data_IF_852692226506
#
_entry.id   IF_852692226506
#
_cell.length_a   1.000
_cell.length_b   1.000
_cell.length_c   1.000
_cell.angle_alpha   90.00
_cell.angle_beta   90.00
_cell.angle_gamma   90.00
#
_symmetry.space_group_name_H-M   'P 1'
#
loop_
_entity.id
_entity.type
_entity.pdbx_description
1 polymer ?
#
# COMPACT_ATOMS: atom_id res chain seq x y z
N UNK A 1 17.71 17.78 46.77
CA UNK A 1 17.34 18.95 46.44
C UNK A 1 18.47 19.53 45.18
N UNK A 2 18.38 19.28 44.26
CA UNK A 2 19.48 19.47 43.45
C UNK A 2 18.76 20.52 42.01
N UNK A 3 18.66 21.81 42.47
CA UNK A 3 18.00 22.96 41.58
C UNK A 3 18.64 22.90 40.55
N UNK A 4 17.88 23.07 39.09
CA UNK A 4 18.41 23.28 37.92
C UNK A 4 18.03 25.01 37.88
N UNK A 5 19.12 25.58 37.73
CA UNK A 5 19.32 27.45 37.23
C UNK A 5 18.58 27.01 35.52
N UNK A 6 17.52 27.45 35.51
CA UNK A 6 17.03 28.13 34.59
C UNK A 6 18.06 29.37 33.71
N UNK A 7 18.68 28.56 32.94
CA UNK A 7 19.21 29.56 32.32
C UNK A 7 18.15 30.49 31.07
N UNK A 8 18.23 32.04 31.89
CA UNK A 8 17.52 32.65 30.80
C UNK A 8 17.87 32.36 29.44
N UNK A 9 17.34 31.82 27.64
CA UNK A 9 18.28 32.63 26.56
C UNK A 9 17.43 34.16 26.57
N UNK A 10 18.25 34.83 26.21
CA UNK A 10 17.14 36.20 25.97
C UNK A 10 16.99 36.33 24.35
N UNK A 11 15.41 36.45 24.18
CA UNK A 11 15.26 36.97 23.25
C UNK A 11 16.16 36.94 21.86
N UNK A 12 15.75 36.55 20.46
CA UNK A 12 15.92 37.45 19.30
C UNK A 12 15.37 36.33 18.06
N UNK A 13 14.50 36.61 17.91
CA UNK A 13 14.42 36.16 16.24
C UNK A 13 15.09 35.94 15.47
N UNK A 14 15.01 34.63 14.73
CA UNK A 14 15.98 34.33 13.97
C UNK A 14 16.52 35.33 12.85
N UNK A 15 17.40 35.22 12.19
CA UNK A 15 18.20 36.13 11.16
C UNK A 15 17.21 35.84 10.23
N UNK A 16 16.40 38.08 9.92
CA UNK A 16 15.92 37.85 9.09
C UNK A 16 14.14 37.75 9.41
N UNK A 17 14.28 36.92 10.41
CA UNK A 17 12.25 36.80 10.94
C UNK A 17 11.65 37.37 11.93
N UNK A 18 12.50 39.03 11.90
CA UNK A 18 12.04 39.33 13.31
C UNK A 18 10.74 39.74 12.95
N UNK A 19 9.85 40.06 11.43
CA UNK A 19 8.77 40.94 11.26
C UNK A 19 8.00 39.70 11.39
N UNK A 20 8.56 38.50 11.26
CA UNK A 20 7.10 36.91 11.45
C UNK A 20 7.18 37.15 12.79
N UNK A 21 8.23 36.89 13.51
CA UNK A 21 7.84 36.56 14.95
C UNK A 21 6.56 38.04 15.28
N UNK A 22 6.79 39.15 15.50
CA UNK A 22 6.07 40.42 15.29
C UNK A 22 4.60 39.92 14.94
N UNK A 23 4.50 39.45 14.14
CA UNK A 23 3.06 38.91 13.30
C UNK A 23 2.54 37.98 14.53
N UNK A 24 3.13 36.91 14.86
CA UNK A 24 2.65 36.00 15.80
C UNK A 24 2.22 36.80 16.62
N UNK A 25 2.91 37.26 17.08
CA UNK A 25 2.87 37.86 18.94
C UNK A 25 1.78 39.10 18.93
N UNK A 26 1.06 39.73 17.69
CA UNK A 26 0.54 40.25 17.47
C UNK A 26 -1.20 39.94 17.53
N UNK A 27 -1.10 38.46 16.72
CA UNK A 27 -2.09 37.74 16.65
C UNK A 27 -2.59 36.77 17.82
N UNK A 28 -1.89 36.76 19.30
CA UNK A 28 -2.03 36.58 20.09
C UNK A 28 -1.65 34.97 20.32
N UNK A 29 -0.44 35.11 19.48
CA UNK A 29 0.62 33.60 19.80
C UNK A 29 1.16 34.35 21.22
N UNK A 30 1.20 33.29 22.20
CA UNK A 30 2.47 33.51 23.24
C UNK A 30 3.31 33.48 22.52
N UNK A 31 5.14 33.98 22.94
CA UNK A 31 6.20 34.34 23.13
C UNK A 31 6.69 33.29 22.62
N UNK A 32 7.06 32.42 23.49
CA UNK A 32 7.80 31.06 23.72
C UNK A 32 7.65 29.87 22.18
N UNK A 33 5.70 30.52 21.62
CA UNK A 33 5.33 29.36 20.31
C UNK A 33 5.86 30.19 19.14
N UNK A 34 5.70 31.27 19.04
CA UNK A 34 6.16 32.03 18.41
C UNK A 34 7.25 32.02 17.72
N UNK A 35 8.70 32.23 18.93
CA UNK A 35 9.74 31.94 18.92
C UNK A 35 10.14 30.80 18.05
N UNK A 36 9.53 29.31 18.29
CA UNK A 36 9.77 28.42 18.17
C UNK A 36 9.68 27.79 17.25
N UNK A 37 8.23 28.40 16.58
CA UNK A 37 7.98 28.06 15.20
C UNK A 37 9.11 29.06 14.37
N UNK A 38 9.19 30.13 14.20
CA UNK A 38 10.03 30.96 13.56
C UNK A 38 11.49 30.28 13.41
N UNK A 39 12.62 29.41 14.47
CA UNK A 39 12.80 28.75 14.65
C UNK A 39 13.13 27.85 13.64
N UNK A 40 12.08 26.59 13.66
CA UNK A 40 11.54 26.03 13.00
C UNK A 40 11.79 26.21 11.65
N UNK A 41 11.10 27.08 11.09
CA UNK A 41 10.77 27.76 9.75
C UNK A 41 12.78 28.10 9.25
N UNK A 42 13.26 28.31 9.97
CA UNK A 42 14.54 29.48 9.65
C UNK A 42 15.92 28.01 9.72
N UNK A 43 15.22 26.83 10.23
CA UNK A 43 16.34 26.06 10.12
C UNK A 43 15.92 24.77 8.75
N UNK A 44 15.01 24.55 8.76
CA UNK A 44 14.35 23.98 7.29
C UNK A 44 14.89 24.46 5.98
N UNK A 45 14.68 25.83 6.35
CA UNK A 45 15.49 26.79 4.98
C UNK A 45 17.01 26.68 4.91
N UNK A 46 17.49 26.03 5.47
CA UNK A 46 19.08 26.18 5.78
C UNK A 46 19.19 24.31 5.48
N UNK A 47 18.45 23.40 6.28
CA UNK A 47 18.66 22.02 5.64
C UNK A 47 18.11 22.12 4.19
N UNK A 48 17.08 22.48 3.34
CA UNK A 48 16.98 22.78 2.15
C UNK A 48 17.94 23.53 1.25
N UNK A 49 19.21 24.21 1.91
CA UNK A 49 19.85 24.35 1.02
C UNK A 49 21.33 23.62 1.25
N UNK A 50 21.48 22.99 1.94
CA UNK A 50 22.44 21.80 2.22
C UNK A 50 21.90 20.53 1.60
N UNK A 51 21.13 20.47 1.30
CA UNK A 51 20.45 18.79 0.81
C UNK A 51 21.14 19.26 -1.23
N UNK A 52 21.81 18.01 -0.82
CA UNK A 52 22.75 17.69 -2.48
C UNK A 52 20.97 16.97 -2.92
N UNK A 53 21.28 17.03 -4.59
CA UNK A 53 19.85 16.44 -5.37
C UNK A 53 19.39 15.08 -5.22
N UNK A 54 19.83 14.20 -5.11
CA UNK A 54 19.84 12.93 -4.79
C UNK A 54 18.56 12.29 -4.20
N UNK A 55 17.72 13.05 -3.29
CA UNK A 55 16.97 12.10 -2.78
C UNK A 55 15.36 12.17 -2.90
N UNK A 56 15.43 12.54 -4.42
CA UNK A 56 13.73 11.78 -4.94
C UNK A 56 14.22 10.72 -5.46
N UNK A 57 14.82 9.36 -5.20
CA UNK A 57 14.37 8.20 -5.18
C UNK A 57 12.99 7.39 -5.42
N UNK A 58 13.42 7.65 -7.00
CA UNK A 58 12.00 7.04 -7.79
C UNK A 58 12.55 5.40 -7.26
N UNK A 59 12.04 4.53 -6.50
CA UNK A 59 11.77 3.58 -6.37
C UNK A 59 11.68 2.82 -7.47
N UNK A 60 13.15 2.39 -7.55
CA UNK A 60 13.75 0.98 -8.56
C UNK A 60 12.94 -0.14 -7.83
N UNK A 61 11.60 -0.58 -8.57
CA UNK A 61 11.54 -1.82 -7.92
C UNK A 61 12.52 -2.37 -8.93
N UNK A 62 13.02 -2.80 -7.78
CA UNK A 62 14.35 -4.55 -7.79
C UNK A 62 13.45 -5.04 -7.02
N UNK A 63 12.22 -5.73 -8.63
CA UNK A 63 11.57 -7.08 -8.22
C UNK A 63 12.37 -7.98 -7.76
N UNK A 64 12.23 -8.81 -6.53
CA UNK A 64 13.14 -10.26 -6.20
C UNK A 64 12.96 -10.65 -7.47
N UNK A 65 13.99 -11.14 -8.20
CA UNK A 65 13.70 -12.01 -8.99
C UNK A 65 14.01 -13.09 -8.44
N UNK A 66 12.36 -14.26 -8.84
CA UNK A 66 12.08 -15.43 -7.88
C UNK A 66 13.25 -16.17 -7.59
N UNK A 67 14.21 -15.98 -6.21
CA UNK A 67 15.44 -16.38 -6.01
C UNK A 67 15.07 -17.59 -5.46
N UNK A 68 15.77 -18.35 -6.49
CA UNK A 68 15.83 -20.36 -6.11
C UNK A 68 16.35 -20.05 -4.91
N UNK A 69 15.48 -20.71 -4.02
CA UNK A 69 16.35 -21.02 -2.38
C UNK A 69 16.54 -22.68 -2.55
N UNK A 70 18.23 -22.20 -2.44
CA UNK A 70 18.85 -23.66 -2.46
C UNK A 70 18.40 -24.38 -3.69
N UNK A 71 18.38 -23.45 -5.49
CA UNK A 71 18.09 -24.54 -6.20
C UNK A 71 16.13 -24.41 -6.07
N UNK A 72 15.80 -24.70 -5.66
CA UNK A 72 14.06 -25.31 -5.61
C UNK A 72 12.98 -23.64 -6.10
N UNK A 73 12.86 -23.28 -6.71
CA UNK A 73 11.97 -22.27 -7.39
C UNK A 73 10.87 -21.89 -6.30
N UNK A 74 10.13 -20.86 -6.57
CA UNK A 74 8.92 -20.79 -5.66
C UNK A 74 7.41 -21.70 -5.59
N UNK A 75 7.56 -22.20 -7.12
CA UNK A 75 6.68 -22.59 -7.53
C UNK A 75 6.63 -23.99 -7.34
N UNK A 76 7.93 -24.86 -6.95
CA UNK A 76 8.11 -26.00 -7.18
C UNK A 76 8.10 -26.19 -5.50
N UNK A 77 8.43 -25.05 -4.45
CA UNK A 77 8.23 -24.88 -2.85
C UNK A 77 7.18 -25.11 -2.44
N UNK A 78 5.88 -25.16 -3.66
CA UNK A 78 4.80 -25.61 -2.78
C UNK A 78 4.37 -26.91 -2.49
N UNK A 79 4.43 -27.71 -3.95
CA UNK A 79 4.67 -28.80 -4.15
C UNK A 79 5.79 -29.81 -3.20
N UNK A 80 6.64 -29.08 -3.13
CA UNK A 80 7.51 -29.90 -2.00
C UNK A 80 6.65 -29.96 -0.34
N UNK A 81 6.39 -28.81 0.17
CA UNK A 81 4.95 -28.58 1.14
C UNK A 81 4.44 -29.46 1.54
N UNK A 82 3.41 -30.30 0.04
CA UNK A 82 2.27 -30.53 -0.05
C UNK A 82 2.92 -32.29 0.14
N UNK A 83 4.11 -32.49 -0.41
CA UNK A 83 5.02 -33.88 0.02
C UNK A 83 5.38 -33.94 0.97
N UNK A 84 6.02 -32.86 1.41
CA UNK A 84 6.38 -32.58 3.10
C UNK A 84 5.33 -33.26 4.03
N UNK A 85 4.13 -32.13 3.92
CA UNK A 85 2.66 -32.90 4.64
C UNK A 85 2.09 -33.93 4.54
N UNK A 86 2.65 -34.54 3.55
CA UNK A 86 1.62 -35.84 2.80
C UNK A 86 2.46 -36.85 3.58
N UNK A 87 3.91 -36.76 4.46
CA UNK A 87 4.11 -37.76 5.02
C UNK A 87 5.72 -38.02 4.33
N UNK A 88 6.25 -37.23 3.43
CA UNK A 88 7.04 -37.55 2.86
C UNK A 88 7.57 -37.88 1.62
N UNK A 89 8.37 -38.11 0.26
CA UNK A 89 8.57 -38.53 -0.82
C UNK A 89 7.78 -39.81 -0.87
N UNK A 90 8.56 -40.63 -0.09
CA UNK A 90 7.58 -42.36 -0.38
C UNK A 90 6.22 -42.75 0.16
N UNK A 91 5.63 -41.18 0.99
CA UNK A 91 4.49 -41.68 2.04
C UNK A 91 3.84 -40.81 1.06
N UNK A 92 3.55 -39.67 0.21
CA UNK A 92 2.75 -38.73 -0.46
C UNK A 92 2.07 -39.36 -1.40
N UNK A 93 0.98 -39.47 -1.55
CA UNK A 93 -0.17 -39.66 -2.91
C UNK A 93 0.10 -39.57 -4.16
N UNK A 94 1.19 -37.90 -4.37
CA UNK A 94 1.22 -37.69 -5.44
C UNK A 94 2.56 -36.77 -5.14
N UNK A 95 3.55 -36.91 -6.17
CA UNK A 95 4.79 -35.49 -5.90
C UNK A 95 4.89 -34.65 -7.12
N UNK A 96 4.15 -34.40 -8.03
CA UNK A 96 3.33 -33.16 -8.93
C UNK A 96 4.25 -32.97 -9.84
N UNK A 97 4.80 -33.85 -9.99
CA UNK A 97 6.14 -33.77 -11.02
C UNK A 97 7.37 -33.45 -10.71
N UNK A 98 7.19 -33.31 -9.51
CA UNK A 98 8.54 -32.73 -8.23
C UNK A 98 9.54 -34.23 -8.91
N UNK A 99 11.36 -33.63 -9.52
CA UNK A 99 12.45 -34.57 -8.60
C UNK A 99 12.61 -34.49 -7.66
N UNK A 100 13.25 -35.83 -7.11
CA UNK A 100 13.92 -36.18 -6.17
C UNK A 100 14.62 -35.64 -5.50
N UNK A 101 15.64 -35.02 -6.43
CA UNK A 101 16.80 -33.67 -6.13
C UNK A 101 15.88 -32.65 -5.57
N UNK A 102 14.97 -31.98 -6.01
CA UNK A 102 14.00 -30.73 -5.79
C UNK A 102 13.51 -31.04 -4.54
N UNK A 103 12.84 -32.15 -4.00
CA UNK A 103 12.32 -32.22 -2.87
C UNK A 103 13.37 -32.04 -1.83
N UNK A 104 14.48 -32.93 -2.06
CA UNK A 104 15.61 -33.17 -1.07
C UNK A 104 15.96 -31.68 -0.91
N UNK A 105 15.91 -30.97 -1.48
CA UNK A 105 17.09 -29.68 -1.87
C UNK A 105 15.65 -28.79 -1.10
N UNK A 106 14.87 -29.01 -0.84
CA UNK A 106 13.34 -28.05 0.15
C UNK A 106 12.94 -29.11 1.39
N UNK A 107 13.13 -30.11 1.69
CA UNK A 107 12.90 -30.94 2.38
C UNK A 107 12.33 -30.40 3.89
N UNK A 108 13.72 -29.95 4.40
CA UNK A 108 14.19 -29.36 5.56
C UNK A 108 13.17 -28.28 5.71
N UNK A 109 13.04 -27.63 5.36
CA UNK A 109 12.15 -26.01 5.38
C UNK A 109 10.87 -26.62 5.31
N UNK A 110 10.32 -27.37 4.35
CA UNK A 110 9.29 -27.85 3.92
C UNK A 110 8.52 -28.85 5.11
N UNK A 111 9.40 -29.53 5.59
CA UNK A 111 8.98 -29.87 7.25
C UNK A 111 8.13 -29.20 7.96
N UNK A 112 9.29 -28.17 8.33
CA UNK A 112 9.13 -27.16 9.16
C UNK A 112 7.44 -26.14 9.07
N UNK A 113 7.64 -25.86 7.97
CA UNK A 113 6.04 -25.52 7.22
C UNK A 113 5.24 -26.28 7.79
N UNK A 114 5.29 -27.34 6.87
CA UNK A 114 4.46 -28.09 7.12
C UNK A 114 3.37 -28.95 8.54
N UNK A 115 4.75 -28.62 9.90
CA UNK A 115 4.32 -29.20 10.78
C UNK A 115 3.41 -28.21 11.40
N UNK A 116 3.85 -26.81 11.12
CA UNK A 116 3.28 -25.10 11.66
C UNK A 116 1.40 -25.06 11.09
N UNK A 117 1.73 -26.02 9.96
CA UNK A 117 0.14 -25.53 9.22
C UNK A 117 -0.57 -26.72 9.84
N UNK A 118 0.20 -28.05 10.40
CA UNK A 118 -0.49 -29.28 11.08
C UNK A 118 -1.47 -28.09 11.98
N UNK A 119 -0.36 -27.76 12.93
CA UNK A 119 -0.57 -27.45 14.15
C UNK A 119 -1.49 -26.30 14.41
N UNK A 120 -1.68 -25.24 13.78
CA UNK A 120 -2.48 -24.29 13.23
C UNK A 120 -3.97 -24.21 12.83
N UNK A 121 -3.41 -25.09 11.50
CA UNK A 121 -4.69 -25.48 10.59
C UNK A 121 -5.94 -26.32 11.58
N UNK A 122 -5.27 -27.25 12.18
CA UNK A 122 -5.96 -28.45 12.45
C UNK A 122 -6.36 -29.22 11.22
N UNK A 123 -5.29 -29.05 10.17
CA UNK A 123 -5.75 -29.93 8.96
C UNK A 123 -5.08 -31.75 8.75
N UNK A 124 -6.27 -32.32 8.55
CA UNK A 124 -5.74 -33.46 8.35
C UNK A 124 -4.60 -34.20 8.06
N UNK A 125 -3.68 -35.35 8.60
CA UNK A 125 -2.47 -35.83 7.63
C UNK A 125 -2.98 -36.15 6.52
N UNK A 126 -2.32 -36.33 5.68
CA UNK A 126 -2.07 -36.29 3.82
C UNK A 126 -3.11 -35.96 3.41
N UNK A 127 -3.33 -34.80 3.56
CA UNK A 127 -5.07 -34.68 3.29
C UNK A 127 -4.69 -33.56 2.31
N UNK A 128 -3.22 -32.49 2.22
CA UNK A 128 -3.37 -31.27 1.72
C UNK A 128 -2.41 -31.53 -0.25
N UNK A 129 -3.12 -30.85 -0.55
CA UNK A 129 -3.56 -30.94 -2.38
C UNK A 129 -2.89 -29.74 -2.90
N UNK A 130 -1.91 -29.63 -3.36
CA UNK A 130 -1.89 -28.68 -4.40
C UNK A 130 -2.57 -28.21 -5.25
N UNK A 131 -2.99 -26.59 -5.56
CA UNK A 131 -3.56 -26.38 -6.45
C UNK A 131 -2.94 -26.33 -7.96
N UNK A 132 -1.38 -26.24 -7.92
CA UNK A 132 -0.62 -26.03 -9.06
C UNK A 132 -1.21 -24.86 -9.80
N UNK A 133 -1.33 -24.72 -11.22
CA UNK A 133 -1.07 -23.54 -12.65
C UNK A 133 -2.32 -23.86 -12.49
N UNK A 134 -3.44 -24.41 -12.19
CA UNK A 134 -5.31 -24.11 -12.46
C UNK A 134 -5.57 -22.86 -12.34
N UNK A 135 -6.93 -22.86 -13.13
CA UNK A 135 -7.71 -21.47 -13.36
C UNK A 135 -8.94 -21.65 -12.42
N UNK A 136 -8.79 -21.00 -11.24
CA UNK A 136 -10.16 -21.13 -10.48
C UNK A 136 -11.30 -20.38 -11.17
N UNK A 137 -12.51 -20.92 -10.88
CA UNK A 137 -13.88 -20.16 -11.46
C UNK A 137 -14.18 -19.08 -10.83
N UNK A 138 -13.93 -18.06 -12.04
CA UNK A 138 -14.49 -16.95 -12.13
C UNK A 138 -16.13 -16.33 -11.21
N UNK A 139 -16.73 -15.99 -10.25
CA UNK A 139 -18.06 -15.37 -10.11
C UNK A 139 -18.52 -14.62 -11.53
N UNK A 140 -19.41 -14.47 -12.09
CA UNK A 140 -19.71 -13.68 -13.37
C UNK A 140 -19.90 -12.21 -13.45
N UNK A 141 -20.13 -11.96 -12.39
CA UNK A 141 -20.19 -10.48 -11.17
C UNK A 141 -18.67 -9.78 -11.12
N UNK A 142 -17.49 -10.36 -11.10
CA UNK A 142 -16.10 -10.11 -11.39
C UNK A 142 -15.92 -9.40 -12.79
N UNK A 143 -15.39 -8.74 -12.76
CA UNK A 143 -15.38 -8.08 -14.38
C UNK A 143 -14.06 -8.75 -14.49
N UNK A 144 -13.21 -8.52 -13.76
CA UNK A 144 -11.64 -8.85 -14.01
C UNK A 144 -11.51 -10.63 -14.46
N UNK A 145 -10.60 -10.87 -15.45
CA UNK A 145 -10.43 -12.16 -16.37
C UNK A 145 -8.98 -12.91 -15.50
N UNK A 146 -8.29 -12.41 -14.31
CA UNK A 146 -7.29 -12.92 -14.04
C UNK A 146 -8.25 -14.13 -13.06
N UNK A 147 -7.71 -15.19 -13.43
CA UNK A 147 -8.13 -16.89 -12.76
C UNK A 147 -7.32 -16.86 -12.02
N UNK A 148 -6.43 -16.77 -12.08
CA UNK A 148 -5.28 -16.92 -10.77
C UNK A 148 -5.85 -17.48 -9.41
N UNK A 149 -5.98 -18.31 -8.67
CA UNK A 149 -6.56 -18.15 -7.45
C UNK A 149 -5.75 -17.72 -6.43
N UNK A 150 -6.62 -17.57 -5.36
CA UNK A 150 -6.00 -17.25 -4.21
C UNK A 150 -5.21 -18.05 -3.53
N UNK A 151 -5.23 -19.34 -3.57
CA UNK A 151 -5.24 -20.76 -2.89
C UNK A 151 -3.98 -21.15 -3.40
N UNK A 152 -3.02 -21.45 -2.78
CA UNK A 152 -1.47 -22.22 -3.38
C UNK A 152 -2.36 -23.76 -2.95
N UNK A 153 -2.15 -24.04 -1.73
CA UNK A 153 -2.26 -25.76 -1.06
C UNK A 153 -3.88 -25.46 -1.04
N UNK A 154 -4.81 -26.89 -0.54
CA UNK A 154 -5.94 -27.03 -0.07
C UNK A 154 -6.25 -28.65 0.91
N UNK A 155 -6.60 -28.36 1.74
CA UNK A 155 -7.40 -29.80 2.29
C UNK A 155 -8.43 -30.14 2.48
N UNK A 156 -8.55 -31.33 1.88
CA UNK A 156 -9.67 -31.94 2.29
C UNK A 156 -11.16 -31.69 2.94
N UNK A 157 -10.85 -30.90 4.17
CA UNK A 157 -11.21 -30.55 5.06
C UNK A 157 -11.50 -28.86 4.70
N UNK A 158 -11.78 -28.31 4.06
CA UNK A 158 -11.53 -27.14 3.93
C UNK A 158 -10.93 -26.12 4.14
N UNK A 159 -9.77 -26.34 4.61
CA UNK A 159 -8.52 -25.38 4.97
C UNK A 159 -8.09 -24.91 3.50
N UNK A 160 -8.29 -23.60 2.77
CA UNK A 160 -7.25 -23.33 1.67
C UNK A 160 -6.84 -21.79 1.97
N UNK A 161 -5.05 -22.74 1.75
CA UNK A 161 -4.02 -21.79 2.45
C UNK A 161 -3.27 -20.64 1.01
N UNK A 162 -3.25 -19.52 1.41
CA UNK A 162 -2.42 -18.73 0.35
C UNK A 162 -0.77 -18.33 1.29
N UNK A 163 0.22 -19.26 0.40
CA UNK A 163 1.60 -18.83 0.92
C UNK A 163 2.19 -17.80 0.20
N UNK A 164 2.44 -16.82 1.37
CA UNK A 164 3.83 -15.97 0.90
C UNK A 164 5.14 -15.85 1.67
N UNK A 165 5.99 -15.69 0.87
CA UNK A 165 7.54 -15.63 1.63
C UNK A 165 7.67 -14.27 2.32
N UNK A 166 8.17 -13.90 3.58
CA UNK A 166 8.63 -13.35 4.29
C UNK A 166 9.34 -12.26 3.29
N UNK A 167 8.90 -11.02 3.90
CA UNK A 167 9.73 -9.86 3.18
C UNK A 167 8.98 -9.27 1.87
N UNK A 168 8.06 -10.34 0.99
CA UNK A 168 7.04 -9.90 0.04
C UNK A 168 5.95 -8.95 -0.05
N UNK A 169 5.78 -8.74 0.73
CA UNK A 169 3.77 -8.13 1.57
C UNK A 169 3.04 -6.97 1.04
N UNK A 170 2.98 -7.54 -0.73
CA UNK A 170 1.75 -6.79 -0.96
C UNK A 170 0.34 -7.87 -0.68
N UNK A 171 -0.60 -6.81 -0.30
CA UNK A 171 -1.60 -7.47 -0.20
C UNK A 171 -2.87 -7.65 -1.66
N UNK A 172 -1.97 -6.86 -2.26
CA UNK A 172 -3.02 -6.75 -3.78
C UNK A 172 -2.16 -5.94 -4.69
N UNK A 173 -2.08 -6.03 -6.24
CA UNK A 173 -1.51 -5.39 -6.90
C UNK A 173 -2.83 -5.62 -8.26
N UNK A 174 -3.58 -4.70 -8.35
CA UNK A 174 -5.01 -4.98 -9.18
C UNK A 174 -5.12 -3.91 -10.49
N UNK A 175 -4.84 -4.21 -11.46
CA UNK A 175 -5.18 -3.46 -12.79
C UNK A 175 -7.11 -3.16 -12.51
N UNK A 176 -7.36 -2.09 -13.56
CA UNK A 176 -8.72 -1.41 -13.36
C UNK A 176 -9.92 -2.54 -13.46
N UNK A 177 -10.09 -3.56 -13.83
CA UNK A 177 -11.52 -4.61 -13.70
C UNK A 177 -11.05 -5.25 -12.28
N UNK A 178 -9.79 -5.82 -12.11
CA UNK A 178 -9.37 -6.18 -10.70
C UNK A 178 -10.17 -5.14 -9.00
N UNK A 179 -9.20 -4.25 -9.82
CA UNK A 179 -9.66 -3.02 -8.56
C UNK A 179 -11.03 -2.83 -8.45
N UNK A 180 -11.79 -2.52 -9.47
CA UNK A 180 -13.20 -2.03 -9.46
C UNK A 180 -14.22 -2.92 -8.73
N UNK A 181 -13.86 -4.75 -9.31
CA UNK A 181 -14.60 -5.37 -8.84
C UNK A 181 -14.24 -5.76 -7.37
N UNK A 182 -12.77 -5.13 -6.95
CA UNK A 182 -12.51 -5.66 -5.39
C UNK A 182 -13.59 -4.49 -4.39
N UNK A 183 -13.78 -3.01 -5.18
CA UNK A 183 -14.82 -1.90 -4.36
C UNK A 183 -15.91 -3.03 -4.36
N UNK A 184 -16.58 -3.30 -5.56
CA UNK A 184 -17.79 -3.68 -5.80
C UNK A 184 -18.08 -4.66 -4.71
N UNK A 185 -17.49 -5.31 -4.92
CA UNK A 185 -17.35 -6.82 -3.35
C UNK A 185 -17.31 -6.40 -2.20
N UNK A 186 -16.35 -5.23 -1.89
CA UNK A 186 -16.57 -4.78 -0.21
C UNK A 186 -18.04 -3.63 -0.51
N UNK A 187 -17.90 -3.37 -1.51
CA UNK A 187 -19.56 -2.34 -1.25
C UNK A 187 -20.93 -3.79 -0.96
N UNK A 188 -21.07 -4.86 -2.00
CA UNK A 188 -21.75 -5.83 -1.49
C UNK A 188 -22.00 -6.28 -0.26
N UNK A 189 -20.63 -6.45 0.57
CA UNK A 189 -20.72 -7.19 1.64
C UNK A 189 -21.15 -6.20 2.92
N UNK A 190 -21.20 -4.87 2.89
CA UNK A 190 -21.56 -3.98 3.34
C UNK A 190 -23.11 -3.66 3.03
N UNK A 191 -23.53 -3.79 2.16
CA UNK A 191 -25.11 -3.23 1.54
C UNK A 191 -25.44 -2.17 1.79
N UNK A 192 -26.31 -1.79 2.26
CA UNK A 192 -27.00 -0.22 2.74
C UNK A 192 -26.01 0.90 3.77
N UNK A 193 -24.73 -0.44 4.62
CA UNK A 193 -24.05 0.38 5.12
C UNK A 193 -22.29 0.84 4.78
N UNK A 194 -22.54 0.68 2.98
CA UNK A 194 -21.52 1.37 2.49
C UNK A 194 -21.36 2.58 2.31
N UNK A 195 -20.15 3.21 2.56
CA UNK A 195 -19.91 5.05 2.04
C UNK A 195 -20.62 5.12 0.62
N UNK A 196 -21.07 6.56 0.93
CA UNK A 196 -21.56 6.25 -0.50
C UNK A 196 -20.43 6.85 -1.35
N UNK A 197 -19.68 7.64 -1.05
CA UNK A 197 -18.82 8.16 -1.55
C UNK A 197 -17.82 7.36 -2.44
N UNK A 198 -18.06 5.89 -2.42
CA UNK A 198 -17.00 5.14 -3.21
C UNK A 198 -17.20 5.28 -4.71
N UNK A 199 -18.40 5.14 -5.09
CA UNK A 199 -18.64 5.34 -6.45
C UNK A 199 -18.35 6.82 -6.76
N UNK A 200 -17.84 7.71 -6.61
CA UNK A 200 -17.45 8.95 -6.98
C UNK A 200 -15.83 8.37 -7.23
N UNK A 201 -15.53 8.12 -5.93
CA UNK A 201 -13.75 7.51 -5.84
C UNK A 201 -13.37 6.57 -6.71
N UNK A 202 -14.42 5.85 -7.09
CA UNK A 202 -14.10 4.50 -8.62
C UNK A 202 -13.87 5.01 -9.54
N UNK A 203 -15.09 6.37 -9.98
CA UNK A 203 -14.60 7.36 -11.01
C UNK A 203 -13.89 8.11 -11.25
N UNK A 204 -13.17 8.44 -10.16
CA UNK A 204 -12.17 9.35 -10.24
C UNK A 204 -10.62 8.03 -10.53
N UNK A 205 -11.04 7.09 -10.16
CA UNK A 205 -9.76 6.08 -10.55
C UNK A 205 -9.33 5.67 -11.44
N UNK A 206 -10.74 5.10 -11.90
CA UNK A 206 -10.94 4.90 -13.97
C UNK A 206 -10.28 5.42 -14.39
N UNK A 207 -9.96 6.44 -14.87
CA UNK A 207 -8.79 6.97 -16.19
C UNK A 207 -7.58 6.68 -15.57
N UNK A 208 -7.08 6.64 -14.20
CA UNK A 208 -6.26 6.39 -14.07
C UNK A 208 -5.18 4.80 -13.80
N UNK A 209 -6.27 4.09 -13.85
CA UNK A 209 -6.29 2.72 -14.30
C UNK A 209 -5.86 2.19 -15.72
N UNK A 210 -5.87 3.23 -16.40
CA UNK A 210 -5.40 2.75 -17.84
C UNK A 210 -3.85 2.04 -18.36
N UNK A 211 -4.14 1.59 -19.30
CA UNK A 211 -2.76 1.07 -20.23
C UNK A 211 -2.37 1.79 -21.42
N UNK A 212 -1.11 2.87 -20.94
CA UNK A 212 -0.27 3.65 -21.91
C UNK A 212 0.60 2.45 -22.69
N UNK A 213 0.60 2.41 -24.04
CA UNK A 213 1.64 2.28 -24.99
C UNK A 213 2.57 3.55 -25.23
N UNK A 214 3.59 3.07 -25.03
CA UNK A 214 4.86 4.02 -25.78
C UNK A 214 5.70 3.43 -26.62
N UNK A 215 6.22 4.37 -27.55
CA UNK A 215 7.36 3.77 -28.95
C UNK A 215 8.58 3.39 -27.61
N UNK A 216 9.31 2.00 -28.41
CA UNK A 216 10.40 1.65 -27.36
C UNK A 216 9.94 1.15 -26.27
N UNK A 217 11.20 1.04 -25.25
CA UNK A 217 10.74 0.84 -23.47
C UNK A 217 10.39 1.50 -22.77
N UNK A 218 9.38 1.23 -22.02
CA UNK A 218 9.33 1.82 -20.54
C UNK A 218 10.54 3.00 -20.04
N UNK A 219 11.28 2.38 -19.65
CA UNK A 219 12.46 2.83 -19.20
C UNK A 219 13.34 3.92 -19.67
N UNK A 220 13.15 4.08 -21.55
CA UNK A 220 13.78 4.81 -22.14
C UNK A 220 12.80 6.11 -22.41
N UNK A 221 11.68 6.09 -22.11
CA UNK A 221 10.84 7.43 -21.80
C UNK A 221 10.72 8.15 -20.43
N UNK A 222 10.92 7.10 -19.52
CA UNK A 222 10.81 7.32 -17.89
C UNK A 222 12.69 8.18 -17.95
N UNK A 223 13.45 7.39 -18.27
CA UNK A 223 14.43 8.70 -18.25
C UNK A 223 14.67 9.63 -19.23
N UNK A 224 14.07 9.35 -20.57
CA UNK A 224 13.57 10.60 -21.00
C UNK A 224 12.95 12.16 -20.64
N UNK A 225 12.18 11.46 -19.42
CA UNK A 225 11.41 12.48 -18.68
C UNK A 225 12.57 13.08 -17.56
N UNK A 226 13.42 12.37 -16.68
CA UNK A 226 14.25 12.71 -15.90
C UNK A 226 15.43 12.92 -16.35
N UNK A 227 15.89 13.06 -17.77
CA UNK A 227 17.16 13.40 -18.28
C UNK A 227 17.02 14.89 -18.77
N UNK A 228 15.05 15.57 -18.73
CA UNK A 228 14.59 16.28 -19.43
C UNK A 228 14.86 16.50 -21.21
N UNK A 229 15.19 15.48 -21.55
CA UNK A 229 16.14 14.87 -23.05
C UNK A 229 14.86 14.60 -23.70
N UNK A 230 14.75 14.27 -25.63
CA UNK A 230 14.55 13.43 -26.34
C UNK A 230 15.04 12.85 -27.16
N UNK A 231 15.19 11.37 -26.94
CA UNK A 231 16.39 10.82 -27.74
C UNK A 231 15.84 10.50 -29.14
N UNK A 232 16.84 10.24 -30.06
CA UNK A 232 16.32 10.17 -31.58
C UNK A 232 15.65 8.53 -31.79
N UNK A 233 15.83 7.69 -30.73
CA UNK A 233 15.36 6.11 -30.83
C UNK A 233 16.01 5.37 -29.42
N UNK A 234 16.01 3.84 -30.02
CA UNK A 234 16.39 3.18 -28.80
C UNK A 234 16.55 1.72 -29.69
N UNK A 235 18.01 1.44 -29.19
CA UNK A 235 17.63 -0.56 -29.52
C UNK A 235 16.94 -1.18 -28.82
N UNK A 236 16.11 -2.32 -28.46
CA UNK A 236 15.56 -2.89 -27.62
C UNK A 236 15.45 -4.22 -27.85
N UNK A 237 15.25 -5.15 -26.89
CA UNK A 237 14.83 -6.39 -26.74
C UNK A 237 13.06 -7.17 -27.03
N UNK A 238 13.09 -7.71 -28.12
CA UNK A 238 11.71 -7.70 -28.53
C UNK A 238 11.46 -9.24 -27.54
N UNK A 239 10.14 -9.33 -26.99
CA UNK A 239 9.45 -10.58 -25.67
C UNK A 239 11.05 -11.22 -25.32
N UNK A 240 11.14 -12.28 -25.26
CA UNK A 240 12.38 -13.44 -24.09
C UNK A 240 13.31 -13.17 -25.48
N UNK A 241 12.78 -13.07 -26.51
CA UNK A 241 13.71 -13.62 -27.45
C UNK A 241 15.60 -12.86 -28.03
N UNK A 242 16.49 -13.43 -28.03
CA UNK A 242 17.57 -12.88 -28.78
C UNK A 242 16.88 -11.60 -29.85
N UNK A 243 16.46 -11.04 -30.42
CA UNK A 243 15.99 -10.64 -31.97
C UNK A 243 15.98 -9.11 -30.87
N UNK A 244 16.80 -7.86 -31.74
CA UNK A 244 16.26 -6.91 -31.36
C UNK A 244 15.91 -5.83 -32.61
N UNK A 245 15.27 -4.56 -31.99
CA UNK A 245 14.90 -3.91 -32.69
C UNK A 245 15.75 -2.30 -32.61
N UNK A 246 16.11 -1.94 -33.49
CA UNK A 246 16.31 -0.64 -33.73
C UNK A 246 15.18 0.66 -34.42
N UNK A 247 14.52 1.37 -33.17
CA UNK A 247 13.51 1.63 -33.09
C UNK A 247 13.66 3.69 -33.10
N UNK A 248 13.31 4.27 -34.11
CA UNK A 248 13.25 5.69 -34.25
C UNK A 248 12.77 6.26 -33.88
N UNK A 249 12.23 6.72 -33.25
CA UNK A 249 11.02 8.24 -32.62
C UNK A 249 10.85 9.29 -33.87
N UNK A 250 9.71 9.62 -33.53
CA UNK A 250 8.96 10.87 -34.08
C UNK A 250 8.75 11.35 -32.83
N UNK A 251 9.80 12.85 -32.81
CA UNK A 251 9.69 13.93 -31.72
C UNK A 251 8.24 14.09 -31.59
N UNK A 252 7.63 14.56 -32.12
CA UNK A 252 6.06 15.38 -31.77
C UNK A 252 5.83 14.35 -31.02
N UNK A 253 5.33 12.95 -30.99
CA UNK A 253 4.77 11.99 -30.91
C UNK A 253 4.99 11.33 -29.50
N UNK A 254 6.55 11.14 -29.51
CA UNK A 254 7.50 11.23 -28.19
C UNK A 254 7.13 11.89 -26.93
N UNK A 255 7.28 13.55 -27.65
CA UNK A 255 6.80 14.42 -26.30
C UNK A 255 5.48 14.41 -26.03
N UNK A 256 4.71 14.08 -27.10
CA UNK A 256 3.12 14.29 -26.42
C UNK A 256 2.94 12.85 -25.49
N UNK A 257 3.77 11.72 -25.79
CA UNK A 257 3.78 10.33 -24.91
C UNK A 257 4.24 10.75 -23.25
N UNK A 258 5.79 11.53 -23.46
CA UNK A 258 5.97 12.25 -22.40
C UNK A 258 5.07 13.12 -21.65
N UNK A 259 4.26 13.65 -22.24
CA UNK A 259 3.61 14.57 -21.40
C UNK A 259 2.40 13.63 -20.96
N UNK A 260 1.54 12.74 -21.58
CA UNK A 260 0.95 12.01 -21.35
C UNK A 260 1.30 11.00 -20.10
N UNK A 261 2.66 10.77 -19.79
CA UNK A 261 2.77 10.16 -19.06
C UNK A 261 3.11 10.87 -17.59
N UNK A 262 3.84 12.24 -17.78
CA UNK A 262 3.92 13.03 -16.83
C UNK A 262 2.23 13.45 -15.55
N UNK A 263 0.86 13.76 -16.42
CA UNK A 263 0.06 14.74 -16.56
C UNK A 263 -0.60 13.08 -15.57
N UNK A 264 -0.16 11.88 -16.35
CA UNK A 264 -0.91 10.31 -15.51
C UNK A 264 -0.25 10.05 -14.51
N UNK A 265 0.80 10.40 -13.88
CA UNK A 265 2.12 10.43 -13.00
C UNK A 265 1.20 10.96 -11.52
N UNK A 266 0.68 11.85 -12.30
CA UNK A 266 0.09 13.29 -11.41
C UNK A 266 -0.74 13.34 -11.23
N UNK A 267 -1.49 12.95 -11.78
CA UNK A 267 -3.10 12.61 -11.50
C UNK A 267 -2.83 10.87 -10.15
N UNK A 268 -2.60 10.12 -10.39
CA UNK A 268 -2.34 9.23 -10.06
C UNK A 268 -1.47 9.28 -8.29
N UNK A 269 -0.10 10.32 -8.49
CA UNK A 269 0.01 11.05 -7.06
C UNK A 269 -0.72 11.99 -6.39
N UNK A 270 -1.78 12.50 -6.61
CA UNK A 270 -2.81 13.20 -6.34
C UNK A 270 -3.91 12.51 -5.70
N UNK A 271 -3.78 11.08 -6.19
CA UNK A 271 -4.91 9.97 -5.93
C UNK A 271 -4.61 9.36 -4.42
N UNK A 272 -3.91 8.99 -4.42
CA UNK A 272 -3.29 8.46 -3.10
C UNK A 272 -3.66 8.92 -1.75
N UNK A 273 -3.14 10.32 -1.12
CA UNK A 273 -3.88 10.51 -0.52
C UNK A 273 -5.51 10.71 -0.20
N UNK A 274 -5.60 10.75 -1.39
CA UNK A 274 -7.59 10.59 -0.84
C UNK A 274 -8.00 9.39 -1.09
N UNK A 275 -7.47 8.45 -1.48
CA UNK A 275 -7.84 7.26 -1.31
C UNK A 275 -7.35 6.70 0.42
N UNK A 276 -6.11 6.77 0.86
CA UNK A 276 -5.39 6.69 2.15
C UNK A 276 -6.43 7.27 3.20
N UNK A 277 -6.68 8.58 3.35
CA UNK A 277 -7.82 9.01 3.94
C UNK A 277 -8.94 8.69 4.23
N UNK A 278 -9.71 8.06 2.57
CA UNK A 278 -10.86 7.81 2.82
C UNK A 278 -10.72 6.13 3.96
N UNK A 279 -9.80 5.35 3.62
CA UNK A 279 -9.23 3.99 3.80
C UNK A 279 -9.40 4.19 5.52
N UNK A 280 -8.77 5.24 5.71
CA UNK A 280 -8.23 5.49 7.69
C UNK A 280 -10.00 6.58 8.22
N UNK A 281 -10.42 6.63 7.30
CA UNK A 281 -12.01 7.31 7.67
C UNK A 281 -13.10 6.43 7.66
N UNK A 282 -12.89 5.21 6.65
CA UNK A 282 -13.43 4.17 6.74
C UNK A 282 -13.43 2.62 6.75
N UNK A 283 -12.94 2.37 8.35
CA UNK A 283 -12.25 1.41 8.81
C UNK A 283 -13.41 -0.12 8.20
N UNK A 284 -14.35 -0.29 8.61
CA UNK A 284 -15.45 -1.44 8.09
C UNK A 284 -15.31 -1.41 6.38
N UNK A 285 -15.20 -0.28 5.97
CA UNK A 285 -15.40 -0.59 4.27
C UNK A 285 -13.88 -1.35 4.13
N UNK A 286 -12.88 -0.55 4.30
CA UNK A 286 -11.34 -1.34 4.50
C UNK A 286 -11.15 -2.37 5.12
N UNK A 287 -11.74 -3.19 6.01
CA UNK A 287 -11.92 -4.43 6.37
C UNK A 287 -12.41 -5.41 5.50
N UNK A 288 -13.67 -4.76 4.86
CA UNK A 288 -13.99 -6.04 3.85
C UNK A 288 -13.32 -6.07 2.41
N UNK A 289 -12.78 -4.70 2.12
CA UNK A 289 -12.03 -4.50 0.71
C UNK A 289 -10.37 -5.48 1.20
N UNK A 290 -10.28 -5.28 2.14
CA UNK A 290 -8.42 -6.11 2.72
C UNK A 290 -9.41 -7.47 2.64
N UNK A 291 -10.17 -7.90 3.14
CA UNK A 291 -10.67 -9.50 3.33
C UNK A 291 -10.94 -9.54 1.87
N UNK A 292 -11.59 -9.56 0.60
CA UNK A 292 -11.69 -9.59 -0.69
C UNK A 292 -10.48 -9.63 -1.28
N UNK A 293 -9.46 -8.84 -1.20
CA UNK A 293 -7.84 -8.37 -1.83
C UNK A 293 -7.60 -9.75 -1.14
N UNK A 294 -7.42 -10.54 -0.35
CA UNK A 294 -6.36 -11.15 0.84
C UNK A 294 -7.34 -12.83 0.21
N UNK A 295 -8.94 -12.71 0.58
CA UNK A 295 -9.13 -14.51 0.16
C UNK A 295 -9.74 -14.72 -0.92
N UNK A 296 -9.92 -13.56 -1.80
CA UNK A 296 -11.03 -13.92 -3.32
C UNK A 296 -12.06 -14.45 -3.04
N UNK A 297 -13.28 -14.10 -1.82
CA UNK A 297 -14.13 -14.75 -1.58
C UNK A 297 -15.57 -14.49 -2.50
N UNK A 298 -15.33 -13.18 -3.22
CA UNK A 298 -16.67 -13.05 -4.03
C UNK A 298 -15.88 -13.25 -5.47
N UNK A 299 -14.61 -12.88 -5.72
CA UNK A 299 -14.03 -13.29 -7.24
C UNK A 299 -14.38 -14.94 -7.36
N UNK A 300 -13.89 -15.86 -6.03
CA UNK A 300 -13.97 -17.36 -6.61
C UNK A 300 -15.10 -17.92 -5.89
N UNK A 301 -16.24 -17.63 -5.91
CA UNK A 301 -17.65 -17.49 -4.90
C UNK A 301 -17.85 -19.22 -5.61
N UNK A 302 -18.06 -18.97 -6.89
CA UNK A 302 -18.52 -20.43 -7.49
C UNK A 302 -17.66 -21.88 -7.38
N UNK A 303 -16.21 -21.37 -6.71
CA UNK A 303 -15.42 -22.28 -6.56
C UNK A 303 -14.73 -22.35 -4.94
N UNK A 304 -14.98 -23.27 -4.57
CA UNK A 304 -14.93 -23.71 -2.82
C UNK A 304 -13.27 -23.76 -2.62
N UNK A 305 -12.69 -24.10 -3.67
CA UNK A 305 -10.99 -24.22 -3.55
C UNK A 305 -10.29 -23.24 -4.03
N UNK A 306 -10.45 -22.37 -4.66
CA UNK A 306 -9.55 -20.77 -5.36
C UNK A 306 -9.59 -20.06 -4.63
N UNK A 307 -10.86 -19.66 -3.60
CA UNK A 307 -10.47 -19.05 -2.36
C UNK A 307 -9.93 -19.24 -1.39
N UNK A 308 -9.04 -18.53 -0.60
CA UNK A 308 -7.95 -18.78 0.58
C UNK A 308 -8.59 -18.33 2.05
N UNK A 309 -8.58 -19.23 3.01
CA UNK A 309 -9.23 -18.82 4.28
C UNK A 309 -7.95 -18.91 5.29
N UNK A 310 -6.54 -19.04 5.19
CA UNK A 310 -5.43 -18.90 5.78
C UNK A 310 -4.40 -18.29 5.26
N UNK A 311 -3.67 -18.06 5.54
CA UNK A 311 -2.60 -17.66 5.11
C UNK A 311 -1.29 -17.91 6.10
N UNK A 312 -0.40 -18.18 5.41
CA UNK A 312 1.03 -18.87 5.23
C UNK A 312 2.16 -17.82 4.79
N UNK A 313 3.08 -16.77 6.31
CA UNK A 313 4.15 -16.59 5.72
C UNK A 313 5.02 -17.03 6.10
N UNK A 314 5.88 -17.67 5.11
CA UNK A 314 7.11 -18.27 5.98
C UNK A 314 8.33 -17.59 5.38
N UNK A 315 9.35 -17.75 6.24
CA UNK A 315 10.98 -17.67 5.70
C UNK A 315 11.66 -18.29 4.54
N UNK A 316 11.71 -18.23 3.80
CA UNK A 316 11.89 -18.99 2.39
C UNK A 316 13.57 -19.79 2.70
N UNK A 317 14.31 -19.25 3.76
CA UNK A 317 15.51 -19.80 3.85
C UNK A 317 15.45 -20.84 4.60
N UNK A 318 14.72 -20.93 6.01
CA UNK A 318 14.91 -21.81 6.89
C UNK A 318 13.60 -22.56 6.90
N UNK A 319 11.97 -21.96 6.62
CA UNK A 319 10.88 -22.64 7.18
C UNK A 319 10.63 -22.06 8.43
N UNK A 320 11.29 -21.60 9.43
CA UNK A 320 10.82 -21.22 10.16
C UNK A 320 10.40 -19.82 10.71
N UNK A 321 9.58 -19.61 12.00
CA UNK A 321 9.30 -18.43 12.50
C UNK A 321 7.80 -18.14 11.01
N UNK A 322 7.13 -19.14 11.08
CA UNK A 322 6.49 -18.71 10.22
C UNK A 322 5.07 -18.05 10.88
N UNK A 323 4.70 -17.18 10.38
CA UNK A 323 3.14 -16.52 10.46
C UNK A 323 1.78 -17.27 9.85
N UNK A 324 1.09 -17.78 10.44
CA UNK A 324 0.08 -18.84 9.99
C UNK A 324 -1.14 -18.04 10.33
N UNK A 325 -1.66 -17.22 9.70
CA UNK A 325 -3.22 -16.67 10.55
C UNK A 325 -4.46 -16.87 9.45
N UNK A 326 -5.68 -16.96 10.52
CA UNK A 326 -7.22 -17.13 9.45
C UNK A 326 -7.32 -16.26 9.22
N UNK A 327 -7.53 -16.02 7.82
CA UNK A 327 -8.52 -14.76 6.94
C UNK A 327 -10.00 -14.97 7.16
N UNK A 328 -10.63 -16.20 7.04
CA UNK A 328 -12.19 -15.99 7.13
C UNK A 328 -12.67 -17.15 7.93
N UNK A 329 -14.15 -17.11 8.68
CA UNK A 329 -14.04 -17.47 9.60
C UNK A 329 -15.56 -18.22 8.28
N UNK A 330 -16.02 -17.85 7.14
CA UNK A 330 -17.16 -18.12 6.77
C UNK A 330 -17.18 -17.37 5.34
N UNK A 331 -18.43 -17.68 4.89
CA UNK A 331 -18.54 -16.69 3.77
C UNK A 331 -19.36 -15.05 3.99
N UNK A 332 -18.53 -14.14 3.77
CA UNK A 332 -18.43 -12.68 4.14
C UNK A 332 -18.28 -12.49 5.76
N UNK A 333 -17.22 -13.29 6.38
CA UNK A 333 -16.95 -13.01 7.62
C UNK A 333 -15.47 -13.39 7.69
N UNK A 334 -14.90 -11.97 8.05
CA UNK A 334 -13.35 -11.78 8.23
C UNK A 334 -12.95 -12.30 9.51
N UNK A 335 -11.97 -12.91 9.46
CA UNK A 335 -11.21 -13.14 10.81
C UNK A 335 -11.07 -11.82 11.90
N UNK A 336 -10.28 -12.12 12.93
CA UNK A 336 -9.58 -11.12 13.60
C UNK A 336 -8.31 -10.42 12.79
N UNK A 337 -8.07 -11.66 12.19
CA UNK A 337 -6.46 -11.14 11.30
C UNK A 337 -6.58 -10.42 10.45
N UNK A 338 -7.92 -9.89 9.41
CA UNK A 338 -8.10 -9.33 8.91
C UNK A 338 -7.91 -7.91 8.95
N UNK A 339 -8.98 -7.68 10.34
CA UNK A 339 -8.39 -6.03 10.99
C UNK A 339 -7.35 -5.20 11.41
N UNK A 340 -6.54 -7.18 11.66
CA UNK A 340 -4.57 -6.37 11.85
C UNK A 340 -4.38 -6.02 10.51
N UNK A 341 -4.66 -6.77 9.39
CA UNK A 341 -3.75 -6.71 7.98
C UNK A 341 -4.28 -4.96 8.04
N UNK A 342 -5.85 -4.84 7.89
CA UNK A 342 -6.49 -3.75 7.26
C UNK A 342 -5.57 -2.63 7.74
N UNK A 343 -5.44 -2.23 9.47
CA UNK A 343 -5.01 -1.23 10.19
C UNK A 343 -3.35 -1.02 9.41
N UNK A 344 -2.57 -1.87 8.74
CA UNK A 344 -1.22 -1.67 8.33
C UNK A 344 -1.38 -1.31 6.94
N UNK A 345 -2.38 -1.79 5.92
CA UNK A 345 -1.85 -1.72 4.51
C UNK A 345 -2.07 0.11 4.11
N UNK A 346 -1.50 0.31 3.14
CA UNK A 346 -1.43 1.80 2.74
C UNK A 346 -1.71 1.42 1.17
N UNK A 347 -2.82 2.38 0.93
CA UNK A 347 -3.06 2.68 -0.50
C UNK A 347 -2.10 3.39 -1.64
N UNK A 348 -1.45 2.52 -2.59
CA UNK A 348 -0.52 3.29 -3.71
C UNK A 348 -0.82 3.14 -4.75
N UNK A 349 -1.46 3.92 -5.26
CA UNK A 349 -1.53 3.87 -7.20
C UNK A 349 -0.39 4.22 -7.73
N UNK A 350 -0.11 3.57 -8.81
CA UNK A 350 1.08 4.22 -9.45
C UNK A 350 1.34 3.33 -10.78
N UNK A 351 2.10 3.54 -11.76
CA UNK A 351 2.35 2.82 -13.06
C UNK A 351 2.68 1.51 -12.14
N UNK A 352 2.40 0.31 -13.03
CA UNK A 352 2.94 -1.07 -13.04
C UNK A 352 3.74 -1.63 -14.37
N UNK A 353 4.43 -1.87 -14.36
CA UNK A 353 5.65 -1.73 -15.87
C UNK A 353 5.53 -3.25 -15.57
N UNK A 354 5.11 -4.09 -17.11
CA UNK A 354 5.42 -5.66 -16.92
C UNK A 354 7.26 -6.00 -17.25
N UNK A 355 7.60 -6.51 -16.78
CA UNK A 355 9.16 -6.70 -16.68
C UNK A 355 9.94 -6.43 -17.65
N UNK A 356 10.75 -5.44 -17.74
CA UNK A 356 12.36 -4.94 -18.22
C UNK A 356 12.36 -4.07 -19.51
N UNK A 357 13.19 -4.08 -20.58
CA UNK A 357 13.79 -3.07 -21.21
C UNK A 357 12.74 -3.92 -22.54
N UNK A 358 12.21 -4.53 -22.54
CA UNK A 358 11.67 -5.60 -23.89
C UNK A 358 10.53 -4.46 -24.18
N UNK A 359 10.54 -5.24 -25.64
CA UNK A 359 9.44 -4.11 -26.59
C UNK A 359 8.62 -5.12 -27.55
N UNK A 360 7.56 -5.33 -27.76
CA UNK A 360 6.50 -6.18 -28.51
C UNK A 360 7.14 -6.31 -30.26
N UNK A 361 6.86 -7.16 -30.82
CA UNK A 361 7.27 -7.36 -32.29
C UNK A 361 6.99 -5.96 -32.99
N UNK A 362 6.37 -4.76 -32.96
CA UNK A 362 6.03 -3.58 -33.22
C UNK A 362 6.76 -2.14 -32.69
N UNK A 363 7.90 -2.82 -31.70
CA UNK A 363 8.71 -1.62 -31.62
C UNK A 363 8.04 -0.84 -30.08
N UNK A 364 7.20 -1.63 -29.39
CA UNK A 364 6.19 -0.69 -28.62
C UNK A 364 6.32 -1.35 -26.81
N UNK A 365 6.15 -0.53 -25.94
CA UNK A 365 5.60 -1.40 -24.47
C UNK A 365 4.47 -0.55 -24.03
N UNK A 366 4.19 -1.74 -23.06
CA UNK A 366 2.91 -0.86 -22.19
C UNK A 366 3.56 -0.43 -20.76
N UNK A 367 2.28 0.58 -20.10
CA UNK A 367 2.33 0.78 -18.70
C UNK A 367 1.34 0.43 -18.17
N UNK A 368 0.89 0.00 -17.40
CA UNK A 368 -0.70 0.32 -16.75
C UNK A 368 -0.90 0.72 -15.45
N UNK A 369 -1.47 1.43 -15.54
CA UNK A 369 -1.64 1.97 -14.16
C UNK A 369 -2.39 0.52 -13.09
N UNK A 370 -1.89 0.84 -11.67
CA UNK A 370 -2.45 0.12 -10.38
C UNK A 370 -2.70 0.31 -9.70
N UNK A 371 -3.69 -0.27 -8.67
CA UNK A 371 -3.96 -0.19 -7.79
C UNK A 371 -3.36 -0.84 -6.49
N UNK A 372 -2.62 -0.79 -5.72
CA UNK A 372 -2.15 -2.06 -4.56
C UNK A 372 -2.15 -1.52 -2.99
N UNK A 373 -2.15 -2.43 -2.41
CA UNK A 373 -1.97 -2.63 -1.01
C UNK A 373 -0.66 -2.89 -0.42
N UNK A 374 -0.16 -2.19 0.30
CA UNK A 374 1.60 -2.48 0.36
C UNK A 374 1.19 -2.88 1.98
N UNK A 375 2.04 -3.41 2.54
CA UNK A 375 2.49 -3.33 4.07
C UNK A 375 3.70 -2.71 4.30
N UNK A 376 3.50 -0.94 4.12
CA UNK A 376 4.33 -0.17 4.40
C UNK A 376 4.90 -0.37 6.01
N UNK A 377 6.08 -0.72 6.44
CA UNK A 377 6.78 -0.23 7.21
C UNK A 377 7.09 1.15 7.47
N UNK A 378 6.56 1.82 7.41
CA UNK A 378 6.36 3.25 8.51
C UNK A 378 7.37 4.05 7.31
N UNK A 379 6.28 4.72 6.69
CA UNK A 379 5.75 6.37 6.73
C UNK A 379 4.98 6.82 7.83
N UNK A 380 5.82 7.06 8.99
CA UNK A 380 5.48 7.32 10.07
C UNK A 380 4.89 9.19 9.24
N UNK A 381 3.48 9.27 9.34
CA UNK A 381 2.94 10.52 9.08
C UNK A 381 3.35 11.13 10.74
N UNK A 382 4.88 12.19 9.80
CA UNK A 382 4.66 13.31 10.85
C UNK A 382 3.50 14.29 10.77
N UNK A 383 3.74 15.10 12.01
CA UNK A 383 2.48 16.74 12.08
C UNK A 383 3.56 17.50 10.85
N UNK A 384 4.53 17.47 10.04
CA UNK A 384 5.21 18.16 9.15
C UNK A 384 4.73 17.56 7.63
N UNK A 385 4.69 16.32 7.67
CA UNK A 385 4.32 15.15 6.44
C UNK A 385 2.65 15.76 6.39
N UNK A 386 1.58 16.03 7.34
CA UNK A 386 0.46 16.45 7.23
C UNK A 386 0.35 17.77 7.23
N UNK A 387 1.12 18.38 7.10
CA UNK A 387 1.09 19.95 6.96
C UNK A 387 1.60 20.12 5.60
N UNK A 388 2.58 19.85 5.00
CA UNK A 388 3.00 19.92 3.52
C UNK A 388 1.87 19.21 2.69
N UNK A 389 1.38 17.80 3.34
CA UNK A 389 -0.01 17.54 2.06
C UNK A 389 -1.09 18.29 1.82
N UNK A 390 -0.98 18.79 3.32
CA UNK A 390 -2.94 20.11 2.77
C UNK A 390 -2.53 21.49 2.50
N UNK A 391 -0.73 22.06 2.46
CA UNK A 391 -0.50 22.67 2.16
C UNK A 391 -0.57 23.13 0.88
N UNK A 392 -0.31 22.12 0.25
CA UNK A 392 -0.49 21.46 -1.22
C UNK A 392 -1.77 21.53 -2.07
N UNK A 393 -2.72 20.78 -1.45
CA UNK A 393 -4.43 21.08 -1.38
C UNK A 393 -4.87 22.36 -1.27
N UNK A 394 -5.09 23.33 -0.35
CA UNK A 394 -4.61 24.57 -0.68
C UNK A 394 -4.29 25.64 -1.35
N UNK A 395 -3.40 25.32 -1.69
CA UNK A 395 -2.22 25.88 -2.93
C UNK A 395 -3.04 25.65 -4.10
N UNK A 396 -3.69 24.64 -4.71
CA UNK A 396 -4.42 24.22 -5.43
C UNK A 396 -5.64 24.84 -5.60
N UNK A 397 -6.81 24.74 -4.57
CA UNK A 397 -7.49 25.38 -4.27
C UNK A 397 -7.76 26.95 -4.66
N UNK A 398 -6.46 27.81 -4.05
CA UNK A 398 -5.88 29.18 -4.43
C UNK A 398 -5.92 29.35 -5.93
N UNK A 399 -5.76 28.66 -6.92
CA UNK A 399 -5.32 28.48 -8.07
C UNK A 399 -6.32 28.58 -9.12
N UNK A 400 -7.03 27.63 -8.34
CA UNK A 400 -8.89 27.84 -9.23
C UNK A 400 -9.71 29.14 -9.45
N UNK A 401 -9.08 29.95 -8.51
CA UNK A 401 -10.35 31.30 -8.04
C UNK A 401 -9.72 32.69 -8.57
N UNK A 402 -10.15 32.88 -10.25
CA UNK A 402 -9.84 34.18 -9.61
C UNK A 402 -10.67 35.06 -9.28
N UNK A 403 -10.07 36.10 -8.78
CA UNK A 403 -10.85 37.19 -7.59
C UNK A 403 -10.54 36.66 -6.28
N UNK A 404 -9.33 36.53 -5.75
CA UNK A 404 -9.49 36.83 -4.17
C UNK A 404 -9.35 38.05 -3.08
N UNK A 405 -9.80 38.69 -3.32
CA UNK A 405 -10.08 39.91 -2.08
C UNK A 405 -9.23 39.43 -0.99
N UNK A 406 -8.45 39.83 0.13
CA UNK A 406 -7.64 39.84 0.98
C UNK A 406 -8.55 39.18 1.93
N UNK A 407 -9.72 39.61 2.31
CA UNK A 407 -10.80 39.24 2.93
C UNK A 407 -11.32 37.63 2.85
N UNK A 408 -11.15 37.23 1.61
CA UNK A 408 -11.70 36.19 1.26
C UNK A 408 -10.56 35.23 1.33
N UNK A 409 -9.31 35.41 0.74
CA UNK A 409 -7.79 34.31 1.32
C UNK A 409 -8.00 34.32 2.61
N UNK A 410 -8.30 35.11 3.83
CA UNK A 410 -8.10 34.94 5.30
C UNK A 410 -9.15 34.08 5.94
N UNK A 411 -10.63 34.22 4.98
CA UNK A 411 -11.62 33.41 5.65
C UNK A 411 -11.35 31.73 5.10
N UNK A 412 -10.54 31.63 3.63
CA UNK A 412 -10.35 30.41 3.24
C UNK A 412 -9.05 29.85 4.29
N UNK A 413 -8.26 30.23 4.53
CA UNK A 413 -6.97 30.44 5.24
C UNK A 413 -7.29 29.53 6.66
N UNK A 414 -8.59 30.45 7.54
CA UNK A 414 -9.06 29.99 8.57
C UNK A 414 -9.93 28.93 8.37
N UNK A 415 -10.66 28.52 7.43
CA UNK A 415 -11.10 27.49 7.07
C UNK A 415 -10.07 26.38 6.82
N UNK A 416 -9.14 26.40 6.44
CA UNK A 416 -8.14 25.36 6.01
C UNK A 416 -7.21 24.77 7.17
N UNK A 417 -7.10 26.23 8.20
CA UNK A 417 -6.25 25.82 9.61
C UNK A 417 -7.40 25.26 10.60
N UNK A 418 -8.77 25.51 10.38
CA UNK A 418 -9.91 24.09 10.93
C UNK A 418 -9.60 23.08 10.80
N UNK A 419 -9.99 22.93 9.35
CA UNK A 419 -9.73 21.24 8.80
C UNK A 419 -8.77 20.96 9.33
N UNK A 420 -7.35 21.21 9.06
CA UNK A 420 -6.06 20.26 9.21
C UNK A 420 -6.18 20.18 11.08
N UNK A 421 -6.54 21.46 11.99
CA UNK A 421 -6.40 21.06 13.16
C UNK A 421 -7.36 20.05 13.76
N UNK A 422 -8.74 19.77 13.26
CA UNK A 422 -9.62 18.73 13.46
C UNK A 422 -9.75 17.60 13.00
N UNK A 423 -8.36 17.45 11.83
CA UNK A 423 -7.83 16.24 11.14
C UNK A 423 -6.36 16.02 12.08
N UNK A 424 -5.70 17.29 12.66
CA UNK A 424 -4.80 16.19 13.52
C UNK A 424 -5.16 15.68 14.97
N UNK A 425 -6.10 16.52 15.34
CA UNK A 425 -7.06 16.38 16.77
C UNK A 425 -8.16 14.75 16.79
N UNK A 426 -8.14 14.72 15.56
CA UNK A 426 -9.27 13.20 15.02
C UNK A 426 -8.03 12.25 15.52
N UNK A 427 -7.14 12.50 14.84
CA UNK A 427 -5.68 11.77 15.14
C UNK A 427 -5.28 11.15 15.81
N UNK A 428 -5.16 12.66 16.95
CA UNK A 428 -4.41 12.90 18.53
C UNK A 428 -5.54 11.78 19.54
N UNK A 429 -7.23 11.55 18.90
CA UNK A 429 -7.90 11.40 19.30
C UNK A 429 -8.35 9.62 19.00
N UNK A 430 -7.57 9.61 18.06
CA UNK A 430 -7.76 7.84 17.30
C UNK A 430 -6.36 7.17 18.48
N UNK A 431 -5.59 8.19 18.12
CA UNK A 431 -4.08 7.19 18.99
C UNK A 431 -4.87 7.00 20.68
N UNK A 432 -5.35 8.37 21.04
CA UNK A 432 -5.76 8.07 22.74
C UNK A 432 -6.66 7.33 22.94
N UNK A 433 -7.61 6.97 22.23
CA UNK A 433 -8.74 6.01 21.98
C UNK A 433 -8.35 4.61 21.77
N UNK A 434 -6.96 4.59 21.11
CA UNK A 434 -6.15 3.44 20.79
C UNK A 434 -5.44 2.84 22.20
N UNK A 435 -4.99 4.34 22.59
CA UNK A 435 -4.11 4.09 23.71
C UNK A 435 -4.89 3.36 25.03
N UNK A 436 -6.32 4.63 24.90
CA UNK A 436 -7.02 4.18 26.15
C UNK A 436 -7.65 2.57 26.13
N UNK A 437 -8.39 2.50 24.94
CA UNK A 437 -8.65 1.03 24.77
C UNK A 437 -7.85 -0.20 24.94
N UNK A 438 -6.51 0.01 24.80
CA UNK A 438 -5.12 -0.90 25.33
C UNK A 438 -5.35 -0.79 26.76
N UNK A 439 -5.00 0.15 27.40
CA UNK A 439 -5.32 0.41 29.10
C UNK A 439 -6.31 0.11 29.97
N UNK A 440 -7.23 -0.31 29.20
CA UNK A 440 -8.72 0.09 29.67
C UNK A 440 -8.58 -2.03 29.35
N UNK A 441 -8.61 -2.45 28.44
CA UNK A 441 -8.27 -4.24 28.02
C UNK A 441 -7.13 -4.84 29.15
N UNK A 442 -5.92 -3.62 29.42
CA UNK A 442 -4.81 -4.24 30.39
C UNK A 442 -5.67 -4.22 31.87
N UNK A 443 -5.72 -3.33 32.56
CA UNK A 443 -6.34 -3.24 33.46
C UNK A 443 -7.92 -4.21 33.86
N UNK A 444 -8.67 -4.33 33.12
CA UNK A 444 -10.29 -5.10 33.16
C UNK A 444 -11.16 -4.04 34.00
N UNK A 445 -10.91 -2.82 33.65
CA UNK A 445 -11.49 -1.67 35.02
C UNK A 445 -12.59 -0.69 34.13
N UNK A 446 -13.80 -1.04 34.77
CA UNK A 446 -14.91 0.21 33.84
C UNK A 446 -15.40 0.96 34.60
N UNK A 447 -14.65 2.28 34.48
CA UNK A 447 -15.07 3.66 35.01
C UNK A 447 -16.19 4.25 34.76
N UNK A 448 -17.38 4.43 36.06
CA UNK A 448 -18.30 4.73 36.01
C UNK A 448 -18.64 6.24 35.12
N UNK A 449 -17.57 7.06 35.36
CA UNK A 449 -17.60 8.54 34.27
C UNK A 449 -15.74 9.28 34.10
N UNK A 450 -16.19 9.70 32.96
CA UNK A 450 -14.86 10.28 32.52
C UNK A 450 -14.77 11.67 32.58
N UNK A 451 -14.37 12.72 33.60
CA UNK A 451 -14.68 13.83 33.92
C UNK A 451 -13.11 14.61 32.95
N UNK A 452 -13.84 15.73 32.30
CA UNK A 452 -13.28 16.16 30.99
C UNK A 452 -12.37 17.54 31.18
N UNK A 453 -12.11 17.78 32.78
CA UNK A 453 -11.74 19.13 33.43
C UNK A 453 -10.32 19.73 32.76
N UNK A 454 -9.85 18.92 31.54
CA UNK A 454 -8.39 19.33 30.76
C UNK A 454 -8.96 20.06 29.56
N UNK A 455 -10.02 19.62 29.04
CA UNK A 455 -10.42 19.92 27.42
C UNK A 455 -10.85 21.23 27.18
N UNK A 456 -11.37 22.20 28.70
CA UNK A 456 -12.23 23.18 28.48
C UNK A 456 -10.35 24.03 27.83
N UNK A 457 -9.47 24.39 28.35
CA UNK A 457 -8.24 24.59 28.29
C UNK A 457 -7.78 24.56 26.60
N UNK A 458 -8.81 23.81 26.10
CA UNK A 458 -8.65 23.95 24.37
C UNK A 458 -10.11 24.22 23.80
N UNK A 459 -10.79 24.90 24.30
CA UNK A 459 -11.85 25.47 23.61
C UNK A 459 -12.77 24.52 23.22
N UNK A 460 -13.16 23.35 24.50
CA UNK A 460 -14.34 22.69 24.28
C UNK A 460 -15.72 23.43 25.46
N UNK A 461 -16.46 23.32 25.07
CA UNK A 461 -17.50 23.91 25.41
C UNK A 461 -18.51 22.48 26.14
#
# INVERSE_FOLDING_TARGET
>A
MLSFKTKQLEEKAPPGMKQLVKGFKADGMDDDKAFALAWSIYNKKNEEKSRDPEEDEGYVEEYISEKSINGVSATDMEAVIVVAFNGGWDNAPDTHGLKKETYDAGEAIALNIAKDIKSETNAPAKSMIHFGSGVGKLNPDWLGSNGTPKTDLYSTSGINISLKQAGGSQVMSGYKEETLSTFNAAIASMGNKAPKEINKLMSDLEPVLKKITVPGNVNTIIKSIKDKSTPKGVRARVGSSKRTLDIKFNKKEYEAKKAEIIDWKAAMKALNPIFNDFFEDNLEFRKFFVYEAATGEFKFAPDKYANSNWMVVFDPATGKDNTIVQLSLGPNKPAPYIETLASKVKVRISPKTPTGSKVSAKGTASTVGSFRLTNDSVDKETFSGLLIKEQEKFNQELLTEEYLTEAKLFAKLKGWLSKLFRKVMKKMQQLAKKGYTALMSYFEYQPESVDTTGLQLFGFK
#
